data_IF_474075554913
#
_entry.id   IF_474075554913
#
_cell.length_a   1.000
_cell.length_b   1.000
_cell.length_c   1.000
_cell.angle_alpha   90.00
_cell.angle_beta   90.00
_cell.angle_gamma   90.00
#
_symmetry.space_group_name_H-M   'P 1'
#
loop_
_entity.id
_entity.type
_entity.pdbx_description
1 polymer ?
#
# COMPACT_ATOMS: atom_id res chain seq x y z
N UNK A 1 -9.52 -9.07 4.22
CA UNK A 1 -10.03 -7.73 3.66
C UNK A 1 -8.20 -7.22 3.73
N UNK A 2 -8.98 -6.06 2.59
CA UNK A 2 -7.98 -4.65 2.09
C UNK A 2 -8.60 -3.52 2.29
N UNK A 3 -6.79 -2.74 2.70
CA UNK A 3 -7.63 -1.11 2.75
C UNK A 3 -6.72 -0.56 2.15
N UNK A 4 -7.20 0.34 1.46
CA UNK A 4 -6.41 1.51 0.31
C UNK A 4 -6.24 2.40 0.31
N UNK A 5 -5.22 3.26 0.87
CA UNK A 5 -5.23 4.23 1.87
C UNK A 5 -4.18 5.37 0.59
N UNK A 6 -5.02 6.89 1.01
CA UNK A 6 -3.87 7.93 -0.43
C UNK A 6 -2.77 8.49 0.48
N UNK A 7 -2.83 8.23 1.97
CA UNK A 7 -1.32 9.22 2.55
C UNK A 7 -1.62 8.35 3.90
N UNK A 8 -0.49 8.60 5.20
CA UNK A 8 -0.20 7.84 5.99
C UNK A 8 -1.00 8.48 7.31
N UNK A 9 -2.07 8.88 6.95
CA UNK A 9 -3.02 9.54 8.04
C UNK A 9 -4.02 9.16 8.88
N UNK A 10 -4.30 7.49 8.67
CA UNK A 10 -5.67 6.73 8.85
C UNK A 10 -5.58 6.68 10.49
N UNK A 11 -4.77 7.35 11.36
CA UNK A 11 -4.80 7.73 12.83
C UNK A 11 -5.40 9.05 12.99
N UNK A 12 -5.90 9.92 11.98
CA UNK A 12 -6.37 10.61 12.12
C UNK A 12 -8.06 10.93 12.59
N UNK A 13 -8.69 12.29 13.01
CA UNK A 13 -9.84 12.20 13.34
C UNK A 13 -10.77 11.55 12.53
N UNK A 14 -10.14 12.06 11.65
CA UNK A 14 -11.60 11.13 10.28
C UNK A 14 -12.27 10.10 10.00
N UNK A 15 -10.79 9.09 10.43
CA UNK A 15 -10.77 7.68 10.39
C UNK A 15 -10.33 6.77 11.47
N UNK A 16 -10.00 7.10 12.94
CA UNK A 16 -9.83 7.36 13.67
C UNK A 16 -10.76 6.01 14.53
N UNK A 17 -11.98 6.55 14.50
CA UNK A 17 -13.13 5.29 15.09
C UNK A 17 -13.48 3.99 14.09
N UNK A 18 -13.29 4.43 12.73
CA UNK A 18 -13.82 3.35 12.08
C UNK A 18 -12.26 2.54 12.33
N UNK A 19 -10.93 2.88 12.19
CA UNK A 19 -10.09 1.99 11.93
C UNK A 19 -9.75 1.06 13.61
N UNK A 20 -10.22 1.87 14.60
CA UNK A 20 -9.74 1.33 16.17
C UNK A 20 -10.79 -0.06 16.26
N UNK A 21 -11.62 -0.12 15.07
CA UNK A 21 -12.44 -1.63 15.31
C UNK A 21 -11.89 -2.62 14.40
N UNK A 22 -11.07 -1.89 13.14
CA UNK A 22 -10.19 -2.74 12.76
C UNK A 22 -9.36 -3.41 13.03
N UNK A 23 -8.45 -2.07 13.79
CA UNK A 23 -7.25 -2.39 14.08
C UNK A 23 -7.25 -2.73 15.58
N UNK A 24 -6.35 -3.39 16.58
CA UNK A 24 -6.36 -3.93 17.69
C UNK A 24 -4.88 -4.13 18.00
N UNK A 25 -4.73 -3.50 19.34
CA UNK A 25 -3.04 -3.62 20.12
C UNK A 25 -2.57 -5.08 19.74
N UNK A 26 -2.79 -5.94 20.00
CA UNK A 26 -2.32 -7.27 19.74
C UNK A 26 -2.38 -7.60 18.38
N UNK A 27 -2.36 -6.81 17.53
CA UNK A 27 -1.85 -6.91 16.14
C UNK A 27 -0.45 -6.92 15.93
N UNK A 28 -0.13 -8.23 15.17
CA UNK A 28 1.27 -8.31 14.97
C UNK A 28 1.18 -7.57 13.05
N UNK A 29 2.29 -6.84 12.79
CA UNK A 29 2.23 -6.11 11.73
C UNK A 29 3.42 -6.19 11.29
N UNK A 30 3.68 -6.73 9.87
CA UNK A 30 4.49 -6.90 8.16
C UNK A 30 4.66 -5.61 7.56
N UNK A 31 5.73 -4.74 7.98
CA UNK A 31 5.36 -3.80 6.99
C UNK A 31 6.42 -4.38 5.80
N UNK A 32 6.17 -4.06 4.21
CA UNK A 32 6.78 -4.13 3.48
C UNK A 32 7.43 -2.88 2.45
N UNK A 33 8.34 -2.45 2.74
CA UNK A 33 8.86 -1.27 2.91
C UNK A 33 10.19 -1.34 1.26
N UNK A 34 9.27 -2.22 0.06
CA UNK A 34 9.72 -2.35 -1.24
C UNK A 34 9.43 -1.26 -2.56
N UNK A 35 9.34 0.06 -2.07
CA UNK A 35 8.77 0.99 -2.91
C UNK A 35 9.86 2.02 -3.08
N UNK A 36 11.02 2.11 -2.74
CA UNK A 36 12.03 3.17 -2.72
C UNK A 36 12.56 2.62 -4.40
N UNK A 37 13.11 4.20 -4.67
CA UNK A 37 14.12 3.90 -5.97
C UNK A 37 15.69 3.38 -5.18
N UNK A 38 16.12 2.99 -6.20
CA UNK A 38 17.80 2.74 -6.49
C UNK A 38 18.62 3.67 -5.94
N UNK A 39 18.45 4.98 -6.37
CA UNK A 39 19.17 6.02 -5.85
C UNK A 39 18.84 6.80 -4.23
N UNK A 40 17.91 6.21 -3.86
CA UNK A 40 17.09 6.51 -2.15
C UNK A 40 18.01 5.50 -1.34
N UNK A 41 18.16 4.21 -2.10
CA UNK A 41 18.31 3.38 -0.65
C UNK A 41 19.27 2.25 -1.67
N UNK A 42 20.82 2.33 -1.08
CA UNK A 42 21.65 1.68 -2.36
C UNK A 42 22.28 0.10 -1.10
N UNK A 43 22.24 0.19 -0.03
CA UNK A 43 22.83 -0.71 0.22
C UNK A 43 21.98 -1.16 1.84
N UNK A 44 22.13 -2.10 2.63
CA UNK A 44 21.75 -2.64 4.31
C UNK A 44 22.08 -1.00 5.05
N UNK A 45 23.38 -0.56 5.03
CA UNK A 45 23.76 0.15 5.97
C UNK A 45 22.77 1.56 5.79
N UNK A 46 22.07 1.87 4.59
CA UNK A 46 21.48 2.96 4.06
C UNK A 46 20.05 2.68 4.64
N UNK A 47 19.86 1.70 4.24
CA UNK A 47 17.81 0.77 4.68
C UNK A 47 18.17 0.97 6.57
N UNK A 48 19.34 0.40 7.22
CA UNK A 48 19.36 0.44 8.37
C UNK A 48 19.40 1.63 9.01
N UNK A 49 19.58 3.05 8.12
CA UNK A 49 19.49 3.76 9.20
C UNK A 49 18.68 4.67 8.90
N UNK A 50 17.96 4.24 7.81
CA UNK A 50 15.91 4.73 7.96
C UNK A 50 15.09 3.99 8.49
N UNK A 51 15.75 2.77 8.61
CA UNK A 51 14.44 1.64 9.49
C UNK A 51 14.54 1.53 10.61
N UNK A 52 15.67 1.49 11.42
CA UNK A 52 15.75 1.22 12.68
C UNK A 52 14.48 1.52 13.32
N UNK A 53 14.65 0.62 14.74
CA UNK A 53 13.52 1.18 15.85
C UNK A 53 13.95 1.98 16.28
N UNK A 54 15.34 2.86 16.62
CA UNK A 54 15.84 3.41 17.43
C UNK A 54 15.86 5.06 17.07
N UNK A 55 16.30 4.92 15.73
CA UNK A 55 15.99 6.97 15.45
C UNK A 55 15.89 6.59 13.87
N UNK A 56 15.16 5.74 13.06
CA UNK A 56 15.40 5.50 11.73
C UNK A 56 14.00 6.36 11.24
N UNK A 57 13.81 7.25 10.85
CA UNK A 57 12.97 8.23 10.33
C UNK A 57 11.50 7.90 9.57
N UNK A 58 12.00 6.88 8.57
CA UNK A 58 10.95 6.11 7.84
C UNK A 58 10.33 5.00 8.39
N UNK A 59 11.03 4.54 9.48
CA UNK A 59 10.44 3.77 10.67
C UNK A 59 9.15 4.38 11.66
N UNK A 60 9.71 5.47 11.84
CA UNK A 60 8.52 6.26 12.51
C UNK A 60 7.37 6.73 12.46
N UNK A 61 7.90 7.51 10.65
CA UNK A 61 6.79 7.70 10.00
C UNK A 61 5.89 6.71 9.75
N UNK A 62 6.53 5.32 9.47
CA UNK A 62 5.00 4.39 8.93
C UNK A 62 4.61 3.86 10.02
N UNK A 63 5.32 3.73 11.41
CA UNK A 63 4.64 3.18 12.79
C UNK A 63 3.60 4.02 13.34
N UNK A 64 3.85 5.24 13.50
CA UNK A 64 3.18 6.47 14.15
C UNK A 64 1.89 6.11 14.15
N UNK A 65 1.32 6.38 12.73
CA UNK A 65 -0.42 5.67 12.68
C UNK A 65 -0.66 4.24 13.22
N UNK A 66 0.15 3.43 13.52
CA UNK A 66 0.09 1.99 14.18
C UNK A 66 -0.39 2.14 15.70
N UNK A 67 0.68 2.64 16.09
CA UNK A 67 0.92 3.34 17.87
C UNK A 67 -0.16 4.19 18.28
N UNK A 68 -1.11 5.12 17.49
CA UNK A 68 -2.47 5.22 17.66
C UNK A 68 -3.23 4.51 18.86
N UNK A 69 -3.22 3.39 17.96
CA UNK A 69 -4.15 2.53 18.26
C UNK A 69 -3.59 1.36 19.05
N UNK A 70 -2.28 1.77 20.14
CA UNK A 70 -1.47 0.81 21.21
C UNK A 70 -0.93 -0.40 20.74
N UNK A 71 -0.49 -0.26 19.14
CA UNK A 71 0.72 -1.14 18.76
C UNK A 71 1.84 -0.92 19.28
N UNK A 72 2.28 -1.70 19.74
CA UNK A 72 3.90 -1.76 20.02
C UNK A 72 4.83 -1.50 19.15
N UNK A 73 5.89 -1.42 19.26
CA UNK A 73 7.54 -1.64 18.58
C UNK A 73 7.67 -2.85 18.25
N UNK A 74 7.58 -3.97 19.28
CA UNK A 74 8.03 -5.37 19.88
C UNK A 74 6.66 -6.37 18.52
N UNK A 75 5.22 -5.51 18.06
CA UNK A 75 4.72 -6.43 17.19
C UNK A 75 4.58 -6.09 15.88
N UNK A 76 5.83 -5.03 15.14
CA UNK A 76 5.91 -4.73 14.38
C UNK A 76 7.22 -5.02 13.64
N UNK A 77 7.37 -5.75 12.46
CA UNK A 77 8.43 -6.29 11.76
C UNK A 77 8.30 -5.57 10.49
N UNK A 78 9.55 -5.33 10.48
CA UNK A 78 9.81 -5.01 8.54
C UNK A 78 10.80 -6.04 7.78
N UNK A 79 10.49 -6.35 6.44
CA UNK A 79 11.10 -7.29 5.75
C UNK A 79 12.27 -6.47 5.16
N UNK A 80 13.73 -6.41 5.40
CA UNK A 80 14.69 -6.18 5.16
C UNK A 80 15.09 -6.68 3.66
N UNK A 81 14.96 -5.09 2.79
CA UNK A 81 15.17 -6.42 1.34
C UNK A 81 16.38 -6.57 0.93
N UNK A 82 17.68 -6.09 1.72
CA UNK A 82 19.06 -6.34 1.20
C UNK A 82 19.76 -7.59 2.30
N UNK A 83 19.23 -7.80 3.57
CA UNK A 83 19.68 -8.63 4.40
C UNK A 83 18.69 -9.46 4.52
N UNK A 84 16.77 -9.59 4.61
CA UNK A 84 16.24 -10.87 4.49
C UNK A 84 16.08 -11.50 3.25
N UNK A 85 16.04 -13.17 3.42
CA UNK A 85 15.89 -13.52 2.29
C UNK A 85 14.21 -14.00 2.04
N UNK A 86 13.92 -14.94 0.94
CA UNK A 86 12.63 -15.05 0.92
C UNK A 86 11.88 -16.33 2.15
N UNK A 87 12.94 -16.80 2.62
CA UNK A 87 12.29 -17.56 3.60
C UNK A 87 11.98 -16.98 5.01
N UNK A 88 12.73 -15.94 5.46
CA UNK A 88 12.44 -15.61 6.30
C UNK A 88 11.46 -14.11 6.49
N UNK A 89 11.13 -13.48 5.16
CA UNK A 89 10.40 -13.00 4.84
C UNK A 89 8.78 -13.52 4.89
N UNK A 90 9.17 -14.60 4.10
CA UNK A 90 7.15 -15.03 4.25
C UNK A 90 7.40 -15.53 5.73
N UNK A 91 7.99 -15.98 6.31
CA UNK A 91 8.04 -16.38 8.08
C UNK A 91 7.72 -15.10 8.45
N UNK A 92 8.20 -13.87 8.90
CA UNK A 92 7.22 -12.14 9.36
C UNK A 92 6.05 -12.44 8.25
N UNK A 93 5.71 -12.66 7.27
CA UNK A 93 4.48 -12.55 6.77
C UNK A 93 3.46 -13.02 7.20
N UNK A 94 3.76 -14.49 7.62
CA UNK A 94 3.20 -15.48 7.57
C UNK A 94 2.51 -15.51 9.57
N UNK A 95 3.38 -14.49 10.15
CA UNK A 95 3.45 -14.33 11.38
C UNK A 95 2.75 -13.34 12.02
N UNK A 96 1.68 -12.83 11.10
CA UNK A 96 1.34 -10.93 10.87
C UNK A 96 0.17 -11.23 10.96
N UNK A 97 -0.90 -10.01 11.55
CA UNK A 97 -2.25 -10.05 11.31
C UNK A 97 -2.67 -9.04 10.00
N UNK A 98 -1.95 -7.74 10.09
CA UNK A 98 -1.56 -7.07 9.07
C UNK A 98 -0.55 -6.76 8.27
N UNK A 99 -1.02 -7.09 6.99
CA UNK A 99 0.57 -6.77 5.61
C UNK A 99 0.34 -5.31 5.34
N UNK A 100 1.58 -5.02 5.54
CA UNK A 100 1.40 -2.61 5.24
C UNK A 100 2.56 -2.71 3.97
N UNK A 101 2.11 -2.15 2.96
CA UNK A 101 2.70 -1.87 1.64
C UNK A 101 3.14 -0.39 1.61
N UNK A 102 4.30 -0.27 1.15
CA UNK A 102 4.57 1.62 1.32
C UNK A 102 4.15 1.99 0.19
N UNK A 103 3.88 3.47 0.10
CA UNK A 103 3.99 4.11 -0.95
C UNK A 103 5.60 4.42 -1.82
N UNK A 104 5.90 4.99 -2.88
CA UNK A 104 6.49 5.11 -3.71
C UNK A 104 6.54 4.78 -5.13
N UNK A 105 7.83 3.79 -5.35
CA UNK A 105 7.26 3.19 -7.03
C UNK A 105 6.35 1.74 -6.71
N UNK A 106 5.47 1.66 -7.20
CA UNK A 106 4.49 -0.07 -7.15
C UNK A 106 5.33 -0.74 -7.85
N UNK A 107 5.82 -0.64 -9.13
CA UNK A 107 6.55 -2.07 -10.16
C UNK A 107 7.40 -2.09 -9.20
N UNK A 108 8.66 -1.10 -9.33
CA UNK A 108 9.39 -1.74 -8.50
C UNK A 108 9.13 -2.75 -7.30
N UNK A 109 8.22 -2.63 -6.47
CA UNK A 109 7.37 -3.60 -5.48
C UNK A 109 7.25 -4.79 -6.07
N UNK A 110 6.63 -4.64 -6.84
CA UNK A 110 6.09 -5.62 -7.81
C UNK A 110 7.34 -6.59 -7.92
N UNK A 111 8.15 -6.20 -8.88
CA UNK A 111 9.37 -6.42 -8.76
C UNK A 111 9.98 -7.23 -7.67
N UNK A 112 10.30 -6.68 -6.86
CA UNK A 112 11.19 -7.19 -5.55
C UNK A 112 10.24 -7.93 -4.81
N UNK A 113 8.77 -8.20 -5.03
CA UNK A 113 7.77 -9.10 -4.56
C UNK A 113 8.18 -10.56 -5.17
N UNK A 114 8.19 -10.82 -6.56
CA UNK A 114 8.41 -11.49 -7.70
C UNK A 114 10.02 -11.96 -6.92
N UNK A 115 11.15 -11.72 -6.84
CA UNK A 115 12.56 -11.56 -6.35
C UNK A 115 12.65 -12.56 -5.21
N UNK A 116 11.72 -12.15 -4.06
CA UNK A 116 11.96 -13.18 -2.88
C UNK A 116 10.78 -14.23 -2.69
N UNK A 117 10.29 -13.95 -4.40
CA UNK A 117 8.76 -15.17 -4.39
C UNK A 117 7.77 -14.99 -3.14
N UNK A 118 7.35 -14.00 -2.96
CA UNK A 118 6.27 -13.62 -1.96
C UNK A 118 4.87 -13.87 -2.47
N UNK A 119 4.93 -13.10 -3.91
CA UNK A 119 3.40 -13.37 -4.35
C UNK A 119 2.41 -14.24 -3.83
N UNK A 120 2.39 -15.52 -3.40
CA UNK A 120 1.67 -17.02 -3.70
C UNK A 120 1.23 -16.49 -1.98
N UNK A 121 2.11 -16.45 -1.58
CA UNK A 121 2.36 -16.15 0.18
C UNK A 121 1.59 -15.27 0.60
N UNK A 122 1.50 -13.93 0.10
CA UNK A 122 0.94 -12.49 -0.30
C UNK A 122 -0.90 -13.02 -0.37
N UNK A 123 -1.14 -13.46 -1.24
CA UNK A 123 -2.46 -13.75 -2.04
C UNK A 123 -3.21 -14.74 -1.19
N UNK A 124 -2.83 -15.70 -0.69
CA UNK A 124 -3.38 -16.82 0.18
C UNK A 124 -3.13 -16.40 1.73
N UNK A 125 -2.24 -14.90 2.35
CA UNK A 125 -2.40 -14.69 3.63
C UNK A 125 -3.57 -14.12 3.91
N UNK A 126 -4.50 -14.62 5.29
CA UNK A 126 -5.49 -14.29 5.95
C UNK A 126 -6.01 -13.41 6.14
N UNK A 127 -4.94 -12.49 6.72
CA UNK A 127 -4.86 -11.51 7.43
C UNK A 127 -5.22 -10.62 6.80
N UNK A 128 -5.12 -8.97 7.37
CA UNK A 128 -5.62 -7.74 6.36
C UNK A 128 -4.45 -7.15 5.59
N UNK A 129 -4.66 -6.95 4.37
CA UNK A 129 -3.60 -6.04 3.47
C UNK A 129 -4.00 -4.77 3.57
N UNK A 130 -2.77 -4.00 3.94
CA UNK A 130 -2.61 -2.67 3.82
C UNK A 130 -2.16 -1.60 3.45
N UNK A 131 -2.33 -0.69 2.61
CA UNK A 131 -1.19 0.19 1.68
C UNK A 131 -1.66 1.89 1.30
N UNK A 132 -0.63 2.36 1.28
CA UNK A 132 -1.13 4.23 0.99
C UNK A 132 -0.60 3.92 -0.38
N UNK A 133 -0.90 4.99 -1.25
CA UNK A 133 -0.14 5.52 -2.43
C UNK A 133 0.14 4.30 -3.17
N UNK A 134 1.52 3.81 -3.51
CA UNK A 134 2.07 2.87 -4.57
C UNK A 134 1.41 1.32 -3.62
N UNK A 135 1.46 1.22 -2.53
CA UNK A 135 0.92 0.45 -1.67
C UNK A 135 -0.31 -0.27 -2.06
N UNK A 136 -1.41 1.04 -1.85
CA UNK A 136 -2.84 1.49 -3.04
C UNK A 136 -3.15 0.52 -4.03
N UNK A 137 -2.20 0.82 -4.71
CA UNK A 137 -1.95 0.64 -6.64
C UNK A 137 -2.33 -0.84 -6.88
N UNK A 138 -1.08 -1.04 -6.28
CA UNK A 138 -0.48 -2.58 -6.41
C UNK A 138 -1.31 -3.55 -5.59
N UNK A 139 -2.13 -3.59 -5.09
CA UNK A 139 -3.48 -4.30 -4.62
C UNK A 139 -4.47 -3.84 -5.46
N UNK A 140 -4.75 -3.37 -6.73
CA UNK A 140 -5.26 -4.02 -7.90
C UNK A 140 -5.23 -5.12 -8.39
N UNK A 141 -5.52 -5.90 -9.04
CA UNK A 141 -4.92 -6.69 -10.15
C UNK A 141 -4.32 -6.02 -11.22
N UNK A 142 -5.21 -5.20 -11.73
CA UNK A 142 -4.52 -4.45 -13.07
C UNK A 142 -4.76 -2.72 -12.19
N UNK A 143 -3.18 -2.23 -12.73
CA UNK A 143 -3.62 -0.95 -12.16
C UNK A 143 -2.72 0.01 -13.11
N UNK A 144 -2.88 1.54 -13.60
CA UNK A 144 -1.97 1.84 -14.08
C UNK A 144 -1.73 3.03 -13.60
N UNK A 145 -0.45 3.82 -13.92
CA UNK A 145 -0.17 5.09 -13.37
C UNK A 145 -0.11 6.20 -14.45
N UNK A 146 -0.85 7.29 -14.27
CA UNK A 146 -1.00 8.36 -14.65
C UNK A 146 0.17 9.26 -15.00
N UNK A 147 0.21 9.29 -16.09
CA UNK A 147 1.57 11.03 -16.14
C UNK A 147 1.61 11.64 -14.85
N UNK A 148 3.10 11.83 -14.38
CA UNK A 148 3.26 12.86 -13.57
C UNK A 148 4.75 12.50 -13.96
N UNK A 149 5.69 13.96 -12.78
CA UNK A 149 7.16 14.12 -12.97
C UNK A 149 8.03 12.95 -12.87
N UNK A 150 7.51 11.44 -11.87
CA UNK A 150 7.86 10.53 -11.85
C UNK A 150 8.18 9.58 -12.86
N UNK A 151 6.74 9.68 -13.89
CA UNK A 151 6.29 9.01 -14.95
C UNK A 151 6.00 9.46 -16.05
N UNK A 152 6.62 9.81 -17.35
CA UNK A 152 6.52 11.13 -17.73
C UNK A 152 5.43 9.96 -19.23
N UNK A 153 4.86 9.22 -18.94
CA UNK A 153 3.93 8.47 -20.19
C UNK A 153 3.20 7.75 -18.85
N UNK A 154 1.77 7.49 -19.72
CA UNK A 154 1.09 6.44 -19.40
C UNK A 154 1.31 4.62 -19.45
N UNK A 155 1.57 4.11 -18.18
CA UNK A 155 1.82 2.68 -18.17
C UNK A 155 0.17 1.59 -17.35
N UNK A 156 0.04 0.84 -18.09
CA UNK A 156 0.16 -0.57 -17.16
C UNK A 156 0.87 -1.49 -16.49
N UNK A 157 -0.25 -1.49 -15.65
CA UNK A 157 1.26 -3.11 -14.67
C UNK A 157 -0.08 -3.72 -13.77
N UNK A 158 0.54 -4.92 -14.05
CA UNK A 158 -0.14 -5.74 -12.88
C UNK A 158 0.36 -5.62 -11.49
N UNK A 159 -0.09 -5.85 -10.50
CA UNK A 159 -0.43 -6.08 -9.25
C UNK A 159 -0.54 -7.38 -8.49
N UNK A 160 -1.24 -7.17 -6.99
CA UNK A 160 -1.71 -8.36 -6.49
C UNK A 160 -3.03 -9.00 -6.69
N UNK A 161 -3.34 -9.85 -7.04
CA UNK A 161 -4.89 -10.10 -7.44
C UNK A 161 -6.43 -9.96 -5.85
N UNK A 162 -6.15 -8.55 -5.09
CA UNK A 162 -7.11 -8.62 -3.78
C UNK A 162 -8.22 -7.57 -4.37
N UNK A 163 -7.94 -6.74 -5.27
CA UNK A 163 -8.98 -5.81 -6.24
C UNK A 163 -9.23 -5.63 -8.01
N UNK A 164 -9.88 -6.40 -7.90
CA UNK A 164 -10.48 -7.36 -9.42
C UNK A 164 -11.02 -6.55 -10.21
N UNK A 165 -12.10 -5.70 -10.05
CA UNK A 165 -13.22 -5.30 -10.55
C UNK A 165 -12.76 -3.41 -10.43
N UNK A 166 -11.70 -3.11 -10.28
CA UNK A 166 -11.57 -1.85 -9.99
C UNK A 166 -10.12 -1.53 -10.24
N UNK A 167 -9.17 0.36 -10.38
CA UNK A 167 -8.29 0.23 -10.45
C UNK A 167 -8.56 1.13 -9.63
N UNK A 168 -7.35 2.10 -8.32
CA UNK A 168 -7.57 3.41 -7.55
C UNK A 168 -5.97 4.32 -8.29
N UNK A 169 -7.60 5.44 -8.43
CA UNK A 169 -6.33 6.65 -8.81
C UNK A 169 -6.02 7.40 -7.86
N UNK A 170 -4.90 7.44 -7.23
CA UNK A 170 -4.33 8.35 -5.91
C UNK A 170 -4.26 9.16 -5.97
N UNK A 171 -3.81 10.08 -4.97
CA UNK A 171 -3.36 11.63 -5.09
C UNK A 171 -4.23 12.45 -5.78
N UNK A 172 -5.41 11.81 -5.84
CA UNK A 172 -5.84 12.69 -7.55
C UNK A 172 -6.44 14.36 -7.25
N UNK A 173 -6.15 15.05 -8.04
CA UNK A 173 -6.36 16.06 -7.95
C UNK A 173 -7.12 17.10 -9.19
N UNK A 174 -7.62 15.87 -10.15
CA UNK A 174 -8.80 16.11 -10.97
C UNK A 174 -8.12 17.34 -12.22
N UNK A 175 -6.53 16.83 -12.63
CA UNK A 175 -6.20 17.18 -13.47
C UNK A 175 -6.61 16.71 -14.86
N UNK A 176 -6.44 17.37 -15.89
CA UNK A 176 -6.77 16.90 -17.37
C UNK A 176 -5.74 15.21 -17.51
N UNK A 177 -4.99 15.40 -16.99
CA UNK A 177 -3.96 14.18 -17.22
C UNK A 177 -4.75 12.61 -16.36
N UNK A 178 -4.75 12.70 -15.25
CA UNK A 178 -5.64 12.33 -14.46
C UNK A 178 -6.80 11.61 -14.73
N UNK A 179 -7.82 12.75 -15.71
CA UNK A 179 -9.17 12.33 -15.88
C UNK A 179 -8.74 11.59 -17.48
N UNK A 180 -8.00 12.04 -18.37
CA UNK A 180 -7.88 11.16 -19.35
C UNK A 180 -6.77 9.29 -19.14
N UNK A 181 -6.42 9.43 -18.06
CA UNK A 181 -5.81 8.12 -17.96
C UNK A 181 -6.98 7.34 -16.85
N UNK A 182 -7.93 7.95 -16.59
CA UNK A 182 -9.27 7.37 -15.66
C UNK A 182 -10.06 6.78 -16.71
N UNK A 183 -10.37 7.62 -17.47
CA UNK A 183 -10.67 7.45 -19.12
C UNK A 183 -10.73 6.27 -19.59
N UNK A 184 -9.12 6.66 -20.12
CA UNK A 184 -8.49 5.55 -20.83
C UNK A 184 -9.00 4.19 -20.30
N UNK A 185 -7.98 3.83 -19.21
CA UNK A 185 -8.48 2.34 -18.28
C UNK A 185 -9.76 1.86 -18.24
N UNK A 186 -10.59 3.15 -17.74
CA UNK A 186 -12.38 2.64 -17.71
C UNK A 186 -12.83 1.94 -19.64
N UNK A 187 -12.42 2.91 -20.25
CA UNK A 187 -12.80 2.41 -21.75
C UNK A 187 -12.04 1.07 -22.16
N UNK A 188 -10.87 0.97 -22.34
CA UNK A 188 -10.09 -0.22 -21.95
C UNK A 188 -9.84 -1.21 -21.48
N UNK A 189 -10.35 -1.18 -20.22
CA UNK A 189 -10.34 -2.43 -19.17
C UNK A 189 -11.95 -3.41 -18.94
N UNK A 190 -13.02 -1.98 -19.20
CA UNK A 190 -14.07 -2.19 -18.36
C UNK A 190 -14.33 -2.05 -17.09
N UNK A 191 -13.43 -1.76 -16.54
CA UNK A 191 -13.06 -1.62 -15.08
C UNK A 191 -13.83 -0.06 -14.29
N UNK A 192 -13.93 -0.34 -13.27
CA UNK A 192 -14.20 1.13 -12.71
C UNK A 192 -13.15 1.87 -11.84
N UNK A 193 -12.88 2.82 -11.65
CA UNK A 193 -12.16 3.37 -10.90
C UNK A 193 -12.22 4.52 -9.86
N UNK A 194 -11.77 4.11 -8.83
CA UNK A 194 -12.01 5.40 -7.46
C UNK A 194 -10.66 5.90 -7.23
N UNK A 195 -11.42 7.34 -6.77
CA UNK A 195 -10.31 8.14 -6.84
C UNK A 195 -9.46 8.70 -5.16
N UNK A 196 -8.90 8.91 -4.62
CA UNK A 196 -8.37 8.92 -3.71
C UNK A 196 -7.54 10.50 -2.97
N UNK A 197 -7.91 10.95 -2.50
CA UNK A 197 -7.13 12.37 -1.48
C UNK A 197 -6.81 12.31 -0.74
N UNK A 198 -5.79 13.53 0.23
CA UNK A 198 -5.82 13.33 1.81
C UNK A 198 -7.18 12.94 2.54
N UNK A 199 -6.97 12.18 3.62
CA UNK A 199 -8.25 11.94 3.96
C UNK A 199 -9.14 10.92 3.68
N UNK A 200 -8.53 10.03 3.20
CA UNK A 200 -9.06 9.04 1.90
C UNK A 200 -9.11 7.37 2.31
N UNK A 201 -9.99 6.70 2.37
CA UNK A 201 -9.52 5.22 2.63
C UNK A 201 -10.78 4.09 2.08
N UNK A 202 -10.34 3.41 1.37
CA UNK A 202 -10.98 2.29 0.31
C UNK A 202 -11.36 0.86 1.51
N UNK A 203 -11.94 0.77 2.09
CA UNK A 203 -12.15 -0.46 2.88
C UNK A 203 -13.06 -1.98 1.77
N UNK A 204 -12.14 -2.43 1.68
CA UNK A 204 -12.79 -3.97 0.53
C UNK A 204 -12.97 -5.32 1.55
N UNK A 205 -13.96 -5.76 1.42
CA UNK A 205 -14.27 -6.83 2.17
C UNK A 205 -15.38 -8.08 1.23
N UNK A 206 -14.40 -8.78 0.67
CA UNK A 206 -14.86 -9.71 -0.30
C UNK A 206 -15.90 -8.89 -1.84
N UNK A 207 -16.82 -8.84 -1.84
CA UNK A 207 -17.75 -8.03 -2.80
C UNK A 207 -17.81 -6.63 -2.72
N UNK A 208 -17.85 -6.51 -0.89
CA UNK A 208 -18.45 -5.01 -0.09
C UNK A 208 -16.91 -4.16 -0.40
N UNK A 209 -17.72 -2.96 -1.00
CA UNK A 209 -17.05 -1.70 -1.32
C UNK A 209 -16.97 -0.62 -0.23
N UNK A 210 -16.45 -0.19 0.70
CA UNK A 210 -16.83 0.89 1.64
C UNK A 210 -15.81 2.34 1.24
N UNK A 211 -15.97 3.24 1.57
CA UNK A 211 -15.64 4.48 1.40
C UNK A 211 -15.60 5.42 2.73
N UNK A 212 -14.51 5.58 2.62
CA UNK A 212 -13.98 6.69 4.25
C UNK A 212 -13.64 8.30 3.42
N UNK A 213 -14.28 9.31 4.36
CA UNK A 213 -13.53 10.19 4.31
C UNK A 213 -13.63 10.90 2.46
N UNK A 214 -12.75 11.27 1.91
CA UNK A 214 -13.06 11.92 0.64
C UNK A 214 -12.84 10.93 -0.52
N UNK A 215 -12.83 9.54 -0.28
CA UNK A 215 -12.62 8.87 -1.57
C UNK A 215 -13.83 8.48 -2.01
N UNK A 216 -14.02 8.38 -3.60
CA UNK A 216 -15.12 8.42 -4.44
C UNK A 216 -15.02 7.33 -5.53
N UNK A 217 -16.11 6.86 -6.28
CA UNK A 217 -16.07 6.11 -7.48
C UNK A 217 -16.13 7.68 -8.74
N UNK A 218 -15.02 7.90 -9.39
CA UNK A 218 -15.39 8.37 -10.63
C UNK A 218 -16.42 7.88 -11.64
N UNK A 219 -16.99 9.26 -11.51
CA UNK A 219 -18.19 8.81 -12.43
C UNK A 219 -17.68 9.87 -13.46
N UNK A 220 -18.45 9.69 -14.76
CA UNK A 220 -18.33 10.63 -15.81
C UNK A 220 -18.87 11.64 -15.83
#
# INVERSE_FOLDING_TARGET
>A
MNILLDKLDFHQPWAYETFKNIIKSEHKICIIPFAFHEDWIKDAEQWESLYNKINGEEFFKMTTPFHAYGISDDNITLINYFTDDSHGAKEKINESHIIFFTGGFPEKTMRRLEEFNLIETLENHPGIKMGWSAGTMMQCEDYYISPDDDYPEFVYEKGLSYAKDFAVEVHYKNTDSQNKSIERYMAEKGKRVYTTEPESAIIVKGDEVVLLGNAKLYKE
#
